data_IF_617916548584
#
_entry.id   IF_617916548584
#
_cell.length_a   1.000
_cell.length_b   1.000
_cell.length_c   1.000
_cell.angle_alpha   90.00
_cell.angle_beta   90.00
_cell.angle_gamma   90.00
#
_symmetry.space_group_name_H-M   'P 1'
#
loop_
_entity.id
_entity.type
_entity.pdbx_description
1 polymer ?
#
# COMPACT_ATOMS: atom_id res chain seq x y z
N UNK A 1 25.91 13.79 5.47
CA UNK A 1 24.73 13.87 5.71
C UNK A 1 24.00 12.87 6.53
N UNK A 2 23.12 13.38 7.56
CA UNK A 2 23.38 12.77 8.31
C UNK A 2 22.17 11.32 8.04
N UNK A 3 21.95 10.34 8.11
CA UNK A 3 21.53 9.02 8.14
C UNK A 3 20.00 9.44 8.79
N UNK A 4 19.25 9.53 8.37
CA UNK A 4 17.76 9.80 8.68
C UNK A 4 17.08 8.10 9.18
N UNK A 5 17.70 7.35 9.83
CA UNK A 5 17.13 6.17 10.41
C UNK A 5 15.42 7.03 10.73
N UNK A 6 14.42 6.21 10.43
CA UNK A 6 13.71 6.65 10.97
C UNK A 6 13.11 6.05 12.05
N UNK A 7 13.60 6.93 13.36
CA UNK A 7 13.02 6.19 14.67
C UNK A 7 11.53 5.95 15.04
N UNK A 8 11.18 6.56 13.71
CA UNK A 8 9.39 6.49 13.86
C UNK A 8 8.92 5.50 13.82
N UNK A 9 8.73 4.34 14.82
CA UNK A 9 7.86 3.00 14.65
C UNK A 9 6.26 3.18 13.61
N UNK A 10 6.00 4.16 13.44
CA UNK A 10 4.81 4.22 12.42
C UNK A 10 4.71 4.69 11.40
N UNK A 11 5.97 5.07 10.85
CA UNK A 11 6.44 5.69 9.44
C UNK A 11 7.11 4.03 9.04
N UNK A 12 7.83 2.87 9.75
CA UNK A 12 8.22 2.34 9.56
C UNK A 12 6.99 1.05 9.00
N UNK A 13 5.96 1.00 10.02
CA UNK A 13 4.99 0.14 10.01
C UNK A 13 4.34 0.33 8.59
N UNK A 14 4.01 1.98 8.79
CA UNK A 14 3.44 2.49 7.44
C UNK A 14 4.02 1.96 6.26
N UNK A 15 5.08 1.85 5.88
CA UNK A 15 5.97 1.39 4.71
C UNK A 15 5.96 -0.22 4.70
N UNK A 16 6.09 -0.88 5.77
CA UNK A 16 6.65 -2.32 5.64
C UNK A 16 4.76 -3.04 5.47
N UNK A 17 3.98 -2.61 5.97
CA UNK A 17 2.50 -3.01 5.92
C UNK A 17 1.74 -2.38 4.48
N UNK A 18 2.31 -1.11 3.93
CA UNK A 18 0.68 -0.65 2.82
C UNK A 18 0.78 -1.76 1.60
N UNK A 19 0.98 -2.96 1.83
CA UNK A 19 1.05 -3.86 1.11
C UNK A 19 0.66 -5.25 1.15
N UNK A 20 0.29 -5.08 2.17
CA UNK A 20 -0.14 -6.13 2.94
C UNK A 20 -1.71 -7.00 2.15
N UNK A 21 -2.04 -6.06 1.32
CA UNK A 21 -3.61 -6.48 0.73
C UNK A 21 -3.29 -7.43 -0.29
N UNK A 22 -1.84 -7.44 -0.66
CA UNK A 22 -1.11 -8.30 -1.93
C UNK A 22 -1.12 -9.52 -1.54
N UNK A 23 -0.91 -9.76 -0.06
CA UNK A 23 -1.58 -11.70 0.46
C UNK A 23 -2.58 -12.29 0.18
N UNK A 24 -3.52 -11.20 0.14
CA UNK A 24 -4.84 -12.10 -0.15
C UNK A 24 -5.86 -12.29 -1.25
N UNK A 25 -4.97 -12.11 -2.09
CA UNK A 25 -5.03 -12.28 -3.80
C UNK A 25 -4.58 -13.71 -3.66
N UNK A 26 -3.99 -13.91 -2.92
CA UNK A 26 -2.59 -15.66 -3.58
C UNK A 26 -2.30 -15.94 -4.33
N UNK A 27 -2.42 -14.35 -5.31
CA UNK A 27 -1.47 -14.82 -6.41
C UNK A 27 0.53 -14.83 -5.90
N UNK A 28 0.76 -15.48 -7.04
CA UNK A 28 2.05 -15.71 -7.48
C UNK A 28 2.73 -14.79 -8.40
N UNK A 29 4.00 -14.41 -8.49
CA UNK A 29 4.71 -13.80 -9.35
C UNK A 29 4.23 -13.69 -10.93
N UNK A 30 3.73 -14.39 -11.64
CA UNK A 30 2.99 -15.19 -12.60
C UNK A 30 1.90 -14.06 -13.03
N UNK A 31 0.83 -14.28 -11.62
CA UNK A 31 -0.39 -13.66 -11.59
C UNK A 31 -0.36 -12.63 -11.15
N UNK A 32 0.60 -11.82 -10.53
CA UNK A 32 0.55 -10.50 -10.58
C UNK A 32 0.62 -9.46 -11.11
N UNK A 33 2.04 -9.96 -12.60
CA UNK A 33 2.36 -9.70 -13.50
C UNK A 33 1.16 -9.49 -14.65
N UNK A 34 0.27 -10.77 -14.37
CA UNK A 34 -0.84 -10.63 -15.48
C UNK A 34 -1.82 -9.46 -15.08
N UNK A 35 -2.07 -9.41 -13.70
CA UNK A 35 -3.08 -8.40 -12.76
C UNK A 35 -2.31 -7.23 -13.15
N UNK A 36 -1.05 -6.78 -13.23
CA UNK A 36 -0.65 -5.36 -13.77
C UNK A 36 -0.68 -5.32 -14.69
N UNK A 37 -0.71 -5.79 -16.03
CA UNK A 37 -1.01 -6.41 -17.42
C UNK A 37 -1.93 -5.72 -17.79
N UNK A 38 -3.14 -7.03 -17.25
CA UNK A 38 -5.16 -6.10 -17.44
C UNK A 38 -4.98 -4.90 -17.27
N UNK A 39 -4.17 -4.42 -15.51
CA UNK A 39 -4.72 -3.05 -14.98
C UNK A 39 -4.61 -2.14 -16.31
N UNK A 40 -2.95 -1.77 -16.87
CA UNK A 40 -2.86 -1.15 -17.79
C UNK A 40 -3.22 -1.26 -19.20
N UNK A 41 -3.86 -2.30 -19.24
CA UNK A 41 -4.31 -2.76 -20.92
C UNK A 41 -6.30 -2.71 -20.43
N UNK A 42 -6.71 -1.78 -19.00
CA UNK A 42 -7.46 -1.59 -18.75
C UNK A 42 -8.95 -3.04 -18.88
N UNK A 43 -8.32 -4.08 -19.01
CA UNK A 43 -9.04 -5.18 -19.17
C UNK A 43 -10.04 -5.55 -17.94
N UNK A 44 -11.59 -6.24 -18.06
CA UNK A 44 -12.14 -6.42 -16.66
C UNK A 44 -11.46 -7.72 -15.56
N UNK A 45 -11.10 -7.37 -14.86
CA UNK A 45 -10.91 -8.76 -14.08
C UNK A 45 -11.51 -8.58 -12.84
N UNK A 46 -11.67 -9.70 -12.42
CA UNK A 46 -12.59 -10.47 -11.80
C UNK A 46 -11.94 -11.50 -10.34
N UNK A 47 -12.33 -11.87 -9.44
CA UNK A 47 -11.93 -12.93 -8.54
C UNK A 47 -10.64 -12.45 -8.12
N UNK A 48 -9.68 -13.39 -7.73
CA UNK A 48 -8.50 -12.84 -7.42
C UNK A 48 -7.70 -12.11 -8.15
N UNK A 49 -7.43 -11.89 -9.47
CA UNK A 49 -7.21 -10.65 -10.20
C UNK A 49 -7.80 -9.56 -9.58
N UNK A 50 -9.14 -9.17 -9.90
CA UNK A 50 -9.48 -8.22 -9.27
C UNK A 50 -9.37 -7.94 -7.79
N UNK A 51 -8.71 -8.85 -6.73
CA UNK A 51 -9.03 -8.56 -5.38
C UNK A 51 -7.52 -8.04 -5.09
N UNK A 52 -6.48 -8.54 -5.97
CA UNK A 52 -4.76 -7.86 -6.33
C UNK A 52 -5.18 -6.49 -7.00
N UNK A 53 -6.19 -6.19 -7.53
CA UNK A 53 -5.63 -4.68 -8.44
C UNK A 53 -6.32 -3.64 -6.85
N UNK A 54 -7.52 -4.45 -5.98
CA UNK A 54 -8.20 -3.42 -4.71
C UNK A 54 -6.85 -4.23 -3.36
N UNK A 55 -6.04 -4.13 -3.75
CA UNK A 55 -4.83 -4.49 -2.95
C UNK A 55 -5.04 -3.52 -0.99
N UNK A 56 -4.78 -2.15 -1.71
CA UNK A 56 -4.69 -1.17 -1.45
C UNK A 56 -5.41 -0.78 -0.33
N UNK A 57 -7.37 -0.80 -0.27
CA UNK A 57 -8.54 -0.87 -0.02
C UNK A 57 -8.64 -1.74 0.48
N UNK A 58 -8.45 -3.27 0.53
CA UNK A 58 -8.70 -4.10 1.28
C UNK A 58 -7.96 -4.37 2.29
N UNK A 59 -6.27 -3.81 2.05
CA UNK A 59 -5.34 -4.48 2.96
C UNK A 59 -5.60 -3.24 4.20
N UNK A 60 -5.75 -1.80 3.61
CA UNK A 60 -6.29 -1.25 4.83
C UNK A 60 -7.46 -1.14 5.57
N UNK A 61 -8.63 -2.09 5.41
CA UNK A 61 -9.35 -2.62 6.08
C UNK A 61 -9.17 -3.32 6.91
N UNK A 62 -8.39 -4.19 6.49
CA UNK A 62 -7.75 -5.72 7.73
C UNK A 62 -6.98 -4.68 8.21
N UNK A 63 -6.14 -3.86 8.32
CA UNK A 63 -5.34 -3.31 8.87
C UNK A 63 -6.05 -2.70 10.23
N UNK A 64 -7.05 -1.97 9.77
CA UNK A 64 -8.20 -0.64 10.31
C UNK A 64 -8.94 -2.32 11.88
N UNK A 65 -9.25 -3.52 11.03
CA UNK A 65 -9.65 -4.43 11.78
C UNK A 65 -8.82 -4.39 12.72
N UNK A 66 -7.89 -4.74 13.13
CA UNK A 66 -6.56 -4.72 13.64
C UNK A 66 -6.29 -4.46 14.53
N UNK A 67 -6.79 -2.95 14.46
CA UNK A 67 -6.71 -1.53 15.15
C UNK A 67 -4.59 -1.36 14.99
N UNK A 68 -4.41 -1.40 13.98
CA UNK A 68 -3.28 -0.28 13.29
C UNK A 68 -3.37 1.02 13.04
N UNK A 69 -2.12 1.27 13.36
CA UNK A 69 -2.13 3.27 13.35
C UNK A 69 -2.93 3.77 12.50
N UNK A 70 -3.33 5.12 12.46
CA UNK A 70 -4.08 5.69 11.76
C UNK A 70 -3.34 6.13 10.11
N UNK A 71 -1.77 6.75 10.36
CA UNK A 71 -1.07 6.29 8.72
C UNK A 71 -0.72 5.33 8.46
N UNK A 72 -0.73 3.47 8.94
CA UNK A 72 -0.50 2.48 8.69
C UNK A 72 -1.97 2.30 7.49
N UNK A 73 -2.88 2.73 8.33
CA UNK A 73 -4.33 2.38 7.63
C UNK A 73 -4.17 3.11 6.10
N UNK A 74 -4.17 4.94 6.42
CA UNK A 74 -4.23 5.68 5.58
C UNK A 74 -3.17 5.34 4.04
N UNK A 75 -1.73 4.68 4.76
CA UNK A 75 -0.78 4.71 3.44
C UNK A 75 -1.07 3.82 2.64
N UNK A 76 -1.87 2.60 3.25
CA UNK A 76 -2.35 1.52 2.81
C UNK A 76 -3.25 1.47 1.58
N UNK A 77 -4.16 2.71 2.21
CA UNK A 77 -5.53 2.87 1.26
C UNK A 77 -4.96 3.70 -0.08
N UNK A 78 -4.87 4.20 0.37
CA UNK A 78 -4.76 5.68 -0.79
C UNK A 78 -2.94 5.16 -1.42
N UNK A 79 -2.27 5.11 -0.97
CA UNK A 79 -0.89 4.55 -2.24
C UNK A 79 -1.26 4.61 -3.34
N UNK A 80 -0.27 5.00 -4.49
CA UNK A 80 0.47 6.28 -4.63
C UNK A 80 -0.33 7.59 -4.65
N UNK A 81 -1.56 7.93 -4.33
CA UNK A 81 -1.86 9.23 -4.23
C UNK A 81 -1.45 10.26 -3.58
N UNK A 82 -1.65 11.24 -3.57
CA UNK A 82 -0.89 12.21 -2.99
C UNK A 82 -1.95 12.65 -1.51
N UNK A 83 -1.04 13.18 -0.22
CA UNK A 83 -1.05 13.00 1.07
C UNK A 83 -2.29 13.63 1.59
N UNK A 84 -3.31 12.75 1.94
CA UNK A 84 -4.74 13.75 2.93
C UNK A 84 -4.23 14.85 3.40
N UNK A 85 -4.79 15.58 3.52
CA UNK A 85 -4.94 16.95 4.60
C UNK A 85 -4.38 16.73 5.44
N UNK A 86 -5.12 15.64 6.22
CA UNK A 86 -4.87 15.20 8.02
C UNK A 86 -3.12 14.07 8.39
N UNK A 87 -2.59 14.24 6.94
CA UNK A 87 -1.23 13.81 7.33
C UNK A 87 0.00 14.82 6.83
N UNK A 88 0.64 14.84 8.01
CA UNK A 88 2.19 15.90 7.50
C UNK A 88 2.96 15.49 6.28
N UNK A 89 2.41 15.87 5.32
CA UNK A 89 3.08 15.88 3.70
C UNK A 89 4.94 15.79 3.72
N UNK A 90 5.55 15.47 4.82
CA UNK A 90 7.10 15.14 4.68
C UNK A 90 6.98 14.07 5.11
N UNK A 91 6.47 13.23 5.84
CA UNK A 91 5.80 12.08 6.26
C UNK A 91 5.55 11.04 4.91
N UNK A 92 4.46 11.62 4.60
CA UNK A 92 3.82 10.98 3.22
C UNK A 92 4.93 10.68 2.15
N UNK A 93 5.45 11.91 1.35
CA UNK A 93 6.62 12.09 0.86
C UNK A 93 7.36 11.11 1.58
N UNK A 94 8.02 10.71 2.31
CA UNK A 94 9.51 10.08 2.83
C UNK A 94 8.35 8.47 2.33
N UNK A 95 7.31 8.14 2.64
CA UNK A 95 6.75 7.08 2.10
C UNK A 95 6.74 6.64 0.44
N UNK A 96 6.34 7.45 0.38
CA UNK A 96 6.50 7.38 -1.41
C UNK A 96 7.75 7.31 -1.78
N UNK A 97 8.61 7.85 -1.40
CA UNK A 97 9.90 7.80 -1.96
C UNK A 97 10.88 6.59 -1.17
N UNK A 98 10.25 5.79 -0.52
CA UNK A 98 10.49 4.93 -0.10
C UNK A 98 9.81 3.28 -0.89
N UNK A 99 8.70 4.09 -1.54
CA UNK A 99 7.64 3.02 -2.33
C UNK A 99 8.14 2.39 -3.49
N UNK A 100 9.11 3.80 -3.95
CA UNK A 100 9.51 4.04 -5.62
C UNK A 100 10.55 3.14 -5.49
N UNK A 101 9.95 1.79 -6.22
CA UNK A 101 11.02 0.73 -6.22
C UNK A 101 12.41 1.12 -7.44
#
# INVERSE_FOLDING_TARGET
>A
MAQLRPTDSELIRAGLLHDVGKAGSALGPIGRTLATLAELLRLPVTGRYGAYLMHGPLGARELKRRGADGLVVMFAELHPARAPDSVDPERWRLLLEADDD
#
